data_IF_383171661102
#
_entry.id   IF_383171661102
#
_cell.length_a   1.000
_cell.length_b   1.000
_cell.length_c   1.000
_cell.angle_alpha   90.00
_cell.angle_beta   90.00
_cell.angle_gamma   90.00
#
_symmetry.space_group_name_H-M   'P 1'
#
loop_
_entity.id
_entity.type
_entity.pdbx_description
1 polymer ?
#
# COMPACT_ATOMS: atom_id res chain seq x y z
N UNK A 1 -3.97 8.83 19.96
CA UNK A 1 -3.24 7.04 20.62
C UNK A 1 -2.02 7.72 19.41
N UNK A 2 -0.95 7.42 20.08
CA UNK A 2 0.62 7.43 19.63
C UNK A 2 0.76 6.01 18.94
N UNK A 3 0.80 6.51 17.56
CA UNK A 3 1.10 5.99 16.62
C UNK A 3 2.72 5.80 16.64
N UNK A 4 3.81 5.44 17.42
CA UNK A 4 4.98 5.16 17.09
C UNK A 4 5.31 4.98 15.48
N UNK A 5 5.64 5.81 14.92
CA UNK A 5 5.17 5.98 13.34
C UNK A 5 6.63 5.16 12.54
N UNK A 6 6.80 3.77 12.87
CA UNK A 6 7.62 2.83 13.12
C UNK A 6 7.59 2.62 11.37
N UNK A 7 8.71 2.29 10.56
CA UNK A 7 8.59 2.20 9.14
C UNK A 7 8.07 1.33 9.23
N UNK A 8 6.95 1.04 8.04
CA UNK A 8 6.38 0.39 7.73
C UNK A 8 7.35 -1.48 7.35
N UNK A 9 7.23 -2.42 8.12
CA UNK A 9 8.50 -3.21 7.86
C UNK A 9 7.90 -4.43 6.80
N UNK A 10 9.05 -3.99 5.05
CA UNK A 10 8.43 -5.00 4.15
C UNK A 10 7.98 -6.64 4.38
N UNK A 11 9.21 -6.95 5.07
CA UNK A 11 8.67 -8.52 5.82
C UNK A 11 7.23 -8.53 5.92
N UNK A 12 6.70 -7.79 6.76
CA UNK A 12 5.51 -8.40 7.63
C UNK A 12 4.24 -8.16 6.49
N UNK A 13 4.69 -7.30 5.15
CA UNK A 13 3.97 -7.02 4.71
C UNK A 13 3.60 -8.46 3.52
N UNK A 14 3.52 -9.60 3.72
CA UNK A 14 3.57 -10.72 3.16
C UNK A 14 2.45 -11.07 2.25
N UNK A 15 1.15 -10.60 2.72
CA UNK A 15 -0.20 -10.79 2.18
C UNK A 15 -1.00 -8.92 1.63
N UNK A 16 -2.29 -9.20 0.99
CA UNK A 16 -2.52 -7.97 0.23
C UNK A 16 -3.72 -7.54 1.79
N UNK A 17 -3.29 -8.08 2.64
CA UNK A 17 -4.59 -7.59 4.01
C UNK A 17 -3.49 -6.93 5.14
N UNK A 18 -1.60 -6.65 4.78
CA UNK A 18 -1.35 -6.44 5.70
C UNK A 18 -0.84 -5.22 4.53
N UNK A 19 -0.81 -5.37 3.57
CA UNK A 19 -0.52 -4.00 2.64
C UNK A 19 -1.49 -3.04 2.72
N UNK A 20 -3.07 -3.55 3.01
CA UNK A 20 -3.92 -2.47 2.69
C UNK A 20 -4.21 -1.86 4.00
N UNK A 21 -3.76 -2.90 5.35
CA UNK A 21 -3.73 -1.87 6.40
C UNK A 21 -2.58 -1.01 6.62
N UNK A 22 -1.36 -1.33 6.23
CA UNK A 22 -0.24 -0.10 6.50
C UNK A 22 -0.65 0.87 5.31
N UNK A 23 -1.47 0.80 4.10
CA UNK A 23 -1.57 1.64 3.41
C UNK A 23 -2.41 2.77 3.99
N UNK A 24 -3.85 2.20 4.38
CA UNK A 24 -5.11 2.81 5.46
C UNK A 24 -3.89 3.75 6.33
N UNK A 25 -3.41 3.08 7.22
CA UNK A 25 -2.94 4.03 8.38
C UNK A 25 -2.13 5.07 7.73
N UNK A 26 -1.64 4.99 6.73
CA UNK A 26 -0.58 6.03 6.15
C UNK A 26 -1.41 7.43 5.23
N UNK A 27 -2.30 6.82 4.95
CA UNK A 27 -3.62 7.60 4.39
C UNK A 27 -4.64 7.93 5.25
N UNK A 28 -4.75 7.88 6.32
CA UNK A 28 -5.58 8.32 7.52
C UNK A 28 -4.50 9.31 8.61
N UNK A 29 -3.12 9.30 8.33
CA UNK A 29 -1.96 10.23 8.77
C UNK A 29 -2.29 11.14 8.10
N UNK A 30 -2.07 11.05 6.73
CA UNK A 30 -2.44 12.16 5.15
C UNK A 30 -1.03 12.89 5.46
N UNK A 31 -0.01 12.65 6.00
CA UNK A 31 1.53 13.43 5.72
C UNK A 31 2.34 12.56 4.54
N UNK A 32 2.11 13.60 3.35
CA UNK A 32 2.92 12.85 2.13
C UNK A 32 3.96 12.30 2.36
N UNK A 33 5.30 11.63 3.39
CA UNK A 33 6.09 11.62 3.59
C UNK A 33 6.00 9.81 4.40
N UNK A 34 4.82 10.38 4.96
CA UNK A 34 4.28 8.72 5.64
C UNK A 34 3.80 7.87 4.26
N UNK A 35 3.10 8.76 3.65
CA UNK A 35 2.49 7.73 2.25
C UNK A 35 3.91 7.20 1.83
N UNK A 36 4.75 8.32 1.29
CA UNK A 36 6.06 7.74 0.67
C UNK A 36 6.42 7.14 1.22
N UNK A 37 6.94 6.85 2.49
CA UNK A 37 7.64 5.72 3.42
C UNK A 37 6.63 4.29 2.93
N UNK A 38 5.41 4.34 2.89
CA UNK A 38 4.36 3.04 2.98
C UNK A 38 4.55 2.41 1.81
N UNK A 39 4.69 3.25 0.88
CA UNK A 39 4.81 3.06 -0.58
C UNK A 39 6.19 2.52 -1.01
N UNK A 40 6.97 2.85 -0.24
CA UNK A 40 8.48 2.28 -0.73
C UNK A 40 8.63 0.91 0.25
N UNK A 41 8.23 0.69 1.07
CA UNK A 41 7.71 -0.30 1.87
C UNK A 41 7.02 -1.41 1.07
N UNK A 42 6.34 -0.96 0.22
CA UNK A 42 5.14 -1.64 -0.10
C UNK A 42 5.65 -2.34 -1.42
N UNK A 43 6.32 -1.68 -2.21
CA UNK A 43 7.64 -2.25 -3.52
C UNK A 43 8.47 -2.89 -3.15
N UNK A 44 8.60 -2.97 -1.75
CA UNK A 44 9.67 -3.97 -1.60
C UNK A 44 9.40 -5.04 -1.05
N UNK A 45 7.24 -5.51 -0.45
CA UNK A 45 7.06 -6.22 -0.13
C UNK A 45 7.05 -7.67 -0.82
N UNK A 46 6.88 -8.51 -0.22
CA UNK A 46 6.63 -9.80 -1.25
C UNK A 46 5.06 -10.18 -1.28
N UNK A 47 3.81 -9.23 -0.85
CA UNK A 47 2.64 -9.06 -1.06
C UNK A 47 2.48 -8.63 -1.97
N UNK A 48 3.41 -7.51 -2.56
CA UNK A 48 3.15 -6.73 -3.93
C UNK A 48 2.67 -7.09 -5.22
N UNK A 49 2.73 -8.15 -5.18
CA UNK A 49 2.62 -9.06 -6.37
C UNK A 49 0.60 -9.37 -6.26
N UNK A 50 0.23 -9.72 -5.09
CA UNK A 50 -1.25 -9.70 -4.72
C UNK A 50 -2.06 -8.10 -4.69
N UNK A 51 -1.46 -7.43 -4.29
CA UNK A 51 -1.43 -5.55 -4.76
C UNK A 51 -1.81 -5.28 -6.23
N UNK A 52 -0.66 -5.94 -6.96
CA UNK A 52 -0.85 -5.51 -8.51
C UNK A 52 -1.77 -5.92 -9.11
N UNK A 53 -2.13 -7.43 -9.23
CA UNK A 53 -3.14 -8.79 -9.17
C UNK A 53 -4.46 -7.86 -8.80
N UNK A 54 -4.59 -6.95 -7.81
CA UNK A 54 -6.12 -6.58 -7.24
C UNK A 54 -6.00 -4.91 -7.86
N UNK A 55 -5.56 -4.08 -7.88
CA UNK A 55 -5.61 -3.16 -8.88
C UNK A 55 -5.27 -3.59 -10.51
N UNK A 56 -4.79 -4.40 -10.90
CA UNK A 56 -5.37 -4.87 -12.42
C UNK A 56 -4.16 -4.44 -13.50
N UNK A 57 -2.73 -4.13 -12.61
CA UNK A 57 -1.76 -3.80 -13.70
C UNK A 57 -0.38 -4.96 -13.29
N UNK A 58 0.74 -4.44 -13.70
CA UNK A 58 1.55 -5.68 -13.99
C UNK A 58 1.94 -5.07 -12.49
N UNK A 59 2.95 -6.16 -11.46
CA UNK A 59 3.92 -6.20 -10.33
C UNK A 59 5.55 -5.53 -10.35
N UNK A 60 5.84 -5.75 -11.58
CA UNK A 60 6.99 -4.44 -12.03
C UNK A 60 6.49 -2.97 -12.32
N UNK A 61 5.37 -3.05 -13.07
CA UNK A 61 4.93 -1.79 -13.23
C UNK A 61 4.39 -0.60 -11.99
N UNK A 62 3.80 -1.50 -11.20
CA UNK A 62 3.58 -1.27 -9.77
C UNK A 62 4.67 -0.87 -9.11
N UNK A 63 5.57 -1.92 -8.73
CA UNK A 63 7.05 -1.63 -8.56
C UNK A 63 8.03 -0.71 -8.67
N UNK A 64 7.54 -0.59 -9.89
CA UNK A 64 8.51 0.95 -10.70
C UNK A 64 8.01 2.16 -10.19
N UNK A 65 6.54 2.36 -10.51
CA UNK A 65 5.96 3.40 -9.80
C UNK A 65 5.95 3.78 -8.62
N UNK A 66 6.24 3.19 -7.24
CA UNK A 66 6.50 2.94 -6.22
C UNK A 66 7.37 4.10 -6.07
N UNK A 67 8.75 2.67 -6.65
CA UNK A 67 10.09 3.02 -6.41
C UNK A 67 10.53 4.46 -7.06
N UNK A 68 10.21 5.07 -7.97
CA UNK A 68 10.04 5.60 -9.16
C UNK A 68 9.71 7.10 -8.25
N UNK A 69 8.93 6.95 -7.56
CA UNK A 69 7.95 8.16 -6.86
C UNK A 69 6.77 8.64 -7.59
N UNK A 70 6.38 7.80 -8.75
CA UNK A 70 5.73 8.18 -9.94
C UNK A 70 4.47 7.65 -10.23
N UNK A 71 3.83 7.67 -8.72
CA UNK A 71 2.32 7.17 -8.68
C UNK A 71 1.86 8.24 -8.84
N UNK A 72 0.44 8.32 -9.85
CA UNK A 72 -0.05 9.45 -10.23
C UNK A 72 -1.26 9.13 -9.17
N UNK A 73 -2.38 10.20 -9.11
CA UNK A 73 -3.40 10.09 -7.69
C UNK A 73 -4.13 9.34 -8.36
N UNK A 74 -4.49 8.92 -9.77
CA UNK A 74 -5.28 7.69 -10.14
C UNK A 74 -4.74 6.25 -9.74
N UNK A 75 -3.65 6.01 -9.70
CA UNK A 75 -2.93 5.02 -9.25
C UNK A 75 -3.30 4.84 -7.70
N UNK A 76 -3.43 5.87 -6.94
CA UNK A 76 -3.47 5.76 -5.13
C UNK A 76 -4.79 5.16 -5.15
N UNK A 77 -5.35 6.35 -5.96
CA UNK A 77 -7.12 6.08 -6.14
C UNK A 77 -7.51 4.84 -6.13
N UNK A 78 -6.99 4.06 -7.15
CA UNK A 78 -7.20 2.57 -7.19
C UNK A 78 -6.66 1.95 -6.02
N UNK A 79 -5.14 2.14 -5.81
CA UNK A 79 -4.75 1.09 -4.34
C UNK A 79 -5.94 1.08 -3.15
N UNK A 80 -6.61 2.48 -2.97
CA UNK A 80 -7.43 3.34 -1.89
C UNK A 80 -8.64 2.20 -2.18
N UNK A 81 -8.88 2.25 -3.53
CA UNK A 81 -10.35 1.42 -3.63
C UNK A 81 -9.99 -0.16 -3.37
N UNK A 82 -9.34 -0.52 -3.77
CA UNK A 82 -8.90 -1.71 -3.26
C UNK A 82 -8.78 -1.79 -1.88
N UNK A 83 -7.84 -1.50 -1.25
CA UNK A 83 -7.76 -1.56 -0.05
C UNK A 83 -8.84 -1.59 1.10
N UNK A 84 -10.13 -0.59 0.17
CA UNK A 84 -11.38 0.09 1.39
C UNK A 84 -12.12 -1.36 1.11
N UNK A 85 -12.37 -2.26 -0.42
CA UNK A 85 -12.93 -3.02 -0.76
C UNK A 85 -12.66 -4.23 0.02
N UNK A 86 -11.09 -4.22 0.30
CA UNK A 86 -10.55 -5.88 0.84
C UNK A 86 -10.93 -4.97 2.34
N UNK A 87 -10.80 -4.35 2.63
CA UNK A 87 -11.62 -3.79 4.42
C UNK A 87 -12.57 -4.33 4.36
N UNK A 88 -13.53 -4.35 3.56
CA UNK A 88 -14.68 -4.29 3.75
C UNK A 88 -15.44 -5.59 3.93
N UNK A 89 -14.52 -6.65 3.03
CA UNK A 89 -14.71 -7.77 2.94
C UNK A 89 -14.53 -8.70 3.86
N UNK A 90 -13.49 -8.15 4.60
CA UNK A 90 -12.92 -9.22 5.80
C UNK A 90 -13.31 -9.51 7.46
N UNK A 91 -14.45 -8.63 7.30
CA UNK A 91 -15.09 -8.30 8.58
C UNK A 91 -16.48 -8.73 8.69
N UNK A 92 -16.84 -10.14 8.64
CA UNK A 92 -18.14 -11.01 8.57
C UNK A 92 -18.14 -12.07 9.37
#
# INVERSE_FOLDING_TARGET
>A
MNQENTPPNPAELDSLDSIADCLADAFEDGDGAVITVAMQAVARAPGLGALAAAVGIPREELQAALVAEEFNLDLTLEIMKVVDLHMSGGRG
#
